data_IF_076786795611
#
_entry.id   IF_076786795611
#
_cell.length_a   1.000
_cell.length_b   1.000
_cell.length_c   1.000
_cell.angle_alpha   90.00
_cell.angle_beta   90.00
_cell.angle_gamma   90.00
#
_symmetry.space_group_name_H-M   'P 1'
#
loop_
_entity.id
_entity.type
_entity.pdbx_description
1 polymer ?
#
# COMPACT_ATOMS: atom_id res chain seq x y z
N UNK A 1 28.62 -4.44 -14.69
CA UNK A 1 27.68 -5.73 -15.39
C UNK A 1 26.45 -4.60 -15.43
N UNK A 2 26.18 -4.25 -16.89
CA UNK A 2 25.42 -2.85 -17.17
C UNK A 2 24.14 -3.87 -18.21
N UNK A 3 22.88 -4.01 -17.47
CA UNK A 3 22.18 -4.83 -18.64
C UNK A 3 21.68 -3.58 -19.74
N UNK A 4 21.92 -4.06 -20.73
CA UNK A 4 21.65 -3.23 -22.13
C UNK A 4 19.69 -3.64 -22.28
N UNK A 5 19.44 -2.82 -22.43
CA UNK A 5 17.56 -2.82 -22.43
C UNK A 5 17.55 -2.50 -24.11
N UNK A 6 18.11 -2.57 -24.94
CA UNK A 6 18.01 -2.21 -26.40
C UNK A 6 17.25 -3.63 -27.08
N UNK A 7 17.08 -4.82 -26.72
CA UNK A 7 16.37 -5.96 -27.09
C UNK A 7 15.28 -5.65 -27.20
N UNK A 8 14.14 -5.05 -26.37
CA UNK A 8 13.04 -4.90 -26.32
C UNK A 8 11.93 -3.85 -27.50
N UNK A 9 12.61 -3.36 -28.27
CA UNK A 9 12.53 -2.28 -28.94
C UNK A 9 11.43 -2.34 -29.77
N UNK A 10 12.13 -3.66 -31.03
CA UNK A 10 11.28 -4.69 -32.02
C UNK A 10 10.37 -5.11 -31.86
N UNK A 11 9.39 -5.32 -30.91
CA UNK A 11 8.44 -6.91 -30.81
C UNK A 11 7.25 -5.96 -30.55
N UNK A 12 7.11 -4.82 -30.25
CA UNK A 12 5.85 -4.15 -29.63
C UNK A 12 4.80 -3.71 -30.95
N UNK A 13 4.23 -4.15 -31.43
CA UNK A 13 3.23 -3.24 -32.89
C UNK A 13 3.46 -1.80 -32.07
N UNK A 14 3.52 -0.90 -33.35
CA UNK A 14 3.49 0.66 -32.92
C UNK A 14 1.78 1.32 -32.10
N UNK A 15 0.37 0.53 -32.24
CA UNK A 15 -0.42 1.04 -31.64
C UNK A 15 -0.40 0.76 -29.97
N UNK A 16 0.29 -0.49 -29.98
CA UNK A 16 0.33 -1.20 -28.12
C UNK A 16 1.25 -0.25 -27.80
N UNK A 17 2.75 0.53 -28.51
CA UNK A 17 3.32 1.04 -27.90
C UNK A 17 2.84 2.47 -27.45
N UNK A 18 1.75 3.11 -28.09
CA UNK A 18 1.33 4.30 -27.97
C UNK A 18 0.67 4.51 -26.56
N UNK A 19 -0.41 3.28 -26.08
CA UNK A 19 -0.98 2.93 -25.36
C UNK A 19 -0.14 2.81 -23.65
N UNK A 20 0.89 1.69 -23.95
CA UNK A 20 1.52 2.05 -22.65
C UNK A 20 2.32 3.09 -22.41
N UNK A 21 2.51 3.71 -22.94
CA UNK A 21 3.10 5.09 -22.92
C UNK A 21 2.07 6.52 -22.22
N UNK A 22 1.20 6.09 -22.88
CA UNK A 22 0.24 7.15 -22.17
C UNK A 22 -0.54 6.72 -21.07
N UNK A 23 -0.32 5.03 -20.37
CA UNK A 23 -0.55 4.94 -19.24
C UNK A 23 0.39 5.22 -18.33
N UNK A 24 2.15 5.38 -18.87
CA UNK A 24 2.86 5.56 -18.26
C UNK A 24 3.02 6.91 -17.72
N UNK A 25 2.59 7.68 -18.73
CA UNK A 25 2.84 9.48 -19.02
C UNK A 25 1.61 9.64 -17.29
N UNK A 26 0.01 8.98 -17.97
CA UNK A 26 -0.99 9.45 -16.67
C UNK A 26 -0.33 8.77 -15.38
N UNK A 27 0.13 7.32 -14.99
CA UNK A 27 0.58 7.25 -14.04
C UNK A 27 2.11 7.84 -13.25
N UNK A 28 2.92 9.01 -14.09
CA UNK A 28 3.92 9.40 -14.01
C UNK A 28 3.43 10.91 -13.53
N UNK A 29 2.72 11.57 -14.81
CA UNK A 29 2.18 12.76 -14.28
C UNK A 29 0.70 12.48 -13.09
N UNK A 30 0.06 11.77 -12.47
CA UNK A 30 -0.55 11.60 -10.99
C UNK A 30 0.39 11.31 -10.24
N UNK A 31 1.62 10.37 -10.46
CA UNK A 31 1.98 10.19 -9.59
C UNK A 31 3.53 12.00 -9.15
N UNK A 32 3.43 12.81 -9.88
CA UNK A 32 4.20 13.91 -10.28
C UNK A 32 3.31 14.91 -9.65
N UNK A 33 1.54 15.13 -9.59
CA UNK A 33 1.06 15.85 -9.12
C UNK A 33 0.66 15.62 -7.86
N UNK A 34 0.90 14.29 -7.27
CA UNK A 34 1.13 14.11 -6.00
C UNK A 34 2.35 14.50 -4.97
N UNK A 35 3.89 14.57 -6.01
CA UNK A 35 4.65 15.64 -5.76
C UNK A 35 4.85 16.59 -5.20
N UNK A 36 3.77 17.51 -5.10
CA UNK A 36 3.43 19.23 -5.07
C UNK A 36 4.38 19.31 -3.70
N UNK A 37 5.37 19.94 -3.79
CA UNK A 37 6.49 20.32 -2.64
C UNK A 37 6.20 20.61 -1.16
N UNK A 38 5.71 19.26 -0.21
CA UNK A 38 5.78 20.27 0.88
C UNK A 38 6.94 20.27 1.41
N UNK A 39 7.09 21.74 1.58
CA UNK A 39 8.81 22.27 1.66
C UNK A 39 9.11 21.76 3.43
N UNK A 40 8.40 21.53 3.61
CA UNK A 40 9.23 21.22 5.88
C UNK A 40 9.81 19.64 6.14
N UNK A 41 9.36 18.73 4.98
CA UNK A 41 9.64 17.16 4.92
C UNK A 41 10.01 16.88 3.38
N UNK A 42 11.32 15.83 3.54
CA UNK A 42 12.04 15.45 2.44
C UNK A 42 10.96 13.75 1.92
N UNK A 43 10.59 13.34 2.65
CA UNK A 43 9.85 11.84 2.34
C UNK A 43 8.60 11.70 2.19
N UNK A 44 8.63 11.16 0.66
CA UNK A 44 7.28 11.26 0.02
C UNK A 44 6.59 9.14 -0.08
N UNK A 45 7.54 8.37 -0.30
CA UNK A 45 6.89 6.98 -0.33
C UNK A 45 7.19 6.49 1.03
N UNK A 46 6.39 5.32 1.44
CA UNK A 46 6.33 4.82 2.69
C UNK A 46 6.27 5.89 3.76
N UNK A 47 5.42 6.40 3.90
CA UNK A 47 4.86 7.42 4.72
C UNK A 47 3.22 7.75 4.60
N UNK A 48 3.10 7.63 5.88
CA UNK A 48 1.39 8.10 6.29
C UNK A 48 1.51 9.67 6.29
N UNK A 49 0.29 10.05 6.15
CA UNK A 49 0.16 11.75 5.72
C UNK A 49 -1.40 11.45 6.55
N UNK A 50 -1.07 12.60 8.16
CA UNK A 50 -1.98 13.24 8.90
C UNK A 50 -2.83 14.14 8.34
N UNK A 51 -4.03 14.19 7.78
CA UNK A 51 -4.80 15.27 7.56
C UNK A 51 -4.84 16.41 8.09
N UNK A 52 -4.73 17.83 8.14
CA UNK A 52 -5.41 18.63 9.53
C UNK A 52 -6.77 18.83 9.46
N UNK A 53 -7.45 18.82 8.34
CA UNK A 53 -8.92 19.22 8.14
C UNK A 53 -9.77 18.09 7.75
N UNK A 54 -9.04 17.06 8.68
CA UNK A 54 -9.87 15.67 9.14
C UNK A 54 -10.40 15.58 10.43
N UNK A 55 -11.12 15.38 11.35
CA UNK A 55 -11.79 14.96 12.76
C UNK A 55 -10.46 14.71 13.53
N UNK A 56 -10.74 15.07 14.64
CA UNK A 56 -9.45 14.70 15.57
C UNK A 56 -7.79 14.53 14.81
N UNK A 57 -7.64 15.28 13.81
CA UNK A 57 -6.39 15.18 13.68
C UNK A 57 -5.32 16.94 13.17
N UNK A 58 -6.21 18.00 14.04
CA UNK A 58 -5.79 19.35 14.02
C UNK A 58 -5.02 18.87 15.21
N UNK A 59 -4.86 18.20 16.08
CA UNK A 59 -4.07 18.26 17.35
C UNK A 59 -3.22 17.23 17.10
N UNK A 60 -1.71 17.14 18.13
CA UNK A 60 -0.95 16.18 18.17
C UNK A 60 -0.34 16.55 19.70
N UNK A 61 0.03 15.64 20.30
CA UNK A 61 0.50 15.78 21.89
C UNK A 61 1.97 15.78 21.56
N UNK A 62 2.58 16.65 21.85
CA UNK A 62 4.21 16.18 21.48
C UNK A 62 5.03 16.30 23.49
N UNK A 63 5.57 15.08 23.57
CA UNK A 63 6.00 14.83 24.96
C UNK A 63 7.65 15.90 24.72
N UNK A 64 7.16 16.51 26.02
CA UNK A 64 8.80 17.74 25.81
C UNK A 64 9.20 16.94 27.39
N UNK A 65 8.86 16.39 27.99
CA UNK A 65 9.44 16.18 29.10
C UNK A 65 8.85 15.28 30.28
N UNK A 66 9.91 15.90 31.18
CA UNK A 66 9.11 15.50 32.96
C UNK A 66 8.93 17.10 33.71
N UNK A 67 8.22 17.51 34.30
CA UNK A 67 8.40 18.09 35.27
C UNK A 67 8.43 17.73 36.75
N UNK A 68 9.46 17.91 37.30
CA UNK A 68 9.75 17.50 38.56
C UNK A 68 9.08 18.70 39.82
N UNK A 69 8.18 17.98 40.78
CA UNK A 69 7.63 19.06 41.19
C UNK A 69 7.70 18.68 42.90
N UNK A 70 7.69 19.10 43.31
CA UNK A 70 8.05 18.78 44.87
C UNK A 70 6.85 18.90 45.81
N UNK A 71 6.11 17.95 45.86
CA UNK A 71 5.25 17.62 47.16
C UNK A 71 5.57 17.81 48.29
N UNK A 72 5.11 19.05 49.09
CA UNK A 72 5.27 18.62 50.33
C UNK A 72 4.57 17.83 51.52
N UNK A 73 5.23 17.40 52.75
CA UNK A 73 4.65 16.62 53.70
C UNK A 73 3.10 17.22 54.03
N UNK A 74 2.53 15.99 54.49
CA UNK A 74 1.00 16.56 55.04
C UNK A 74 0.01 16.56 53.63
N UNK A 75 0.81 16.73 52.04
CA UNK A 75 -0.65 17.06 51.06
C UNK A 75 -0.84 15.51 50.52
N UNK A 76 -2.33 15.36 50.31
CA UNK A 76 -3.13 14.59 49.70
C UNK A 76 -2.96 13.81 48.14
N UNK A 77 -1.73 12.89 47.85
CA UNK A 77 -2.21 12.29 46.67
C UNK A 77 -2.91 11.32 45.98
N UNK A 78 -3.82 11.51 44.64
CA UNK A 78 -4.64 10.45 44.28
C UNK A 78 -3.76 9.40 43.12
N UNK A 79 -3.89 8.60 43.61
CA UNK A 79 -3.11 7.85 42.74
C UNK A 79 -3.80 6.81 41.95
N UNK A 80 -4.08 6.35 40.55
CA UNK A 80 -4.65 5.37 40.39
C UNK A 80 -3.39 4.38 39.91
N UNK A 81 -3.96 2.77 40.87
CA UNK A 81 -3.19 2.03 40.82
C UNK A 81 -4.27 0.49 40.38
N UNK A 82 -3.56 0.10 39.20
CA UNK A 82 -4.27 -1.51 38.66
C UNK A 82 -6.00 -1.10 38.77
N UNK A 83 -6.57 0.11 38.50
CA UNK A 83 -7.93 0.62 38.46
C UNK A 83 -8.81 1.21 39.88
N UNK A 84 -7.96 0.73 40.50
CA UNK A 84 -8.44 1.54 42.12
C UNK A 84 -7.70 3.20 42.24
N UNK A 85 -8.82 3.65 42.68
CA UNK A 85 -8.41 5.60 43.06
C UNK A 85 -7.86 5.27 44.34
N UNK A 86 -6.07 5.36 44.64
CA UNK A 86 -6.15 5.47 46.41
C UNK A 86 -5.33 6.54 46.41
N UNK A 87 -5.83 7.10 47.65
CA UNK A 87 -5.44 8.17 47.87
C UNK A 87 -4.36 8.29 49.37
N UNK A 88 -3.51 9.04 49.55
CA UNK A 88 -2.12 8.85 50.68
C UNK A 88 -1.66 10.29 50.74
N UNK A 89 -1.77 10.55 52.10
CA UNK A 89 -0.92 11.47 52.32
C UNK A 89 0.35 11.44 52.58
N UNK A 90 1.32 11.93 51.74
CA UNK A 90 2.71 12.04 52.32
C UNK A 90 3.32 12.64 53.64
N UNK A 91 4.09 11.77 53.87
CA UNK A 91 4.61 11.73 55.08
C UNK A 91 6.08 12.56 55.21
N UNK A 92 6.28 12.35 54.07
CA UNK A 92 7.73 13.27 53.65
C UNK A 92 7.50 14.19 52.46
N UNK A 93 8.20 15.22 52.15
CA UNK A 93 8.71 15.71 51.16
C UNK A 93 9.04 14.99 50.34
N UNK A 94 8.16 14.87 49.14
CA UNK A 94 8.50 14.04 47.73
C UNK A 94 8.66 14.77 46.48
N UNK A 95 9.54 14.55 45.73
CA UNK A 95 9.28 14.75 44.47
C UNK A 95 9.19 13.84 43.61
N UNK A 96 7.94 14.28 42.61
CA UNK A 96 7.17 13.73 41.87
C UNK A 96 7.49 14.48 40.44
N UNK A 97 8.44 13.14 39.54
CA UNK A 97 8.19 13.83 38.22
C UNK A 97 7.12 13.17 37.15
N UNK A 98 6.30 14.33 36.71
CA UNK A 98 5.00 14.21 35.95
C UNK A 98 4.98 14.25 34.43
N UNK A 99 4.99 13.46 33.82
CA UNK A 99 5.33 13.66 31.95
C UNK A 99 4.68 15.04 31.87
N UNK A 100 5.11 16.07 31.30
CA UNK A 100 4.79 17.00 30.85
C UNK A 100 4.53 17.04 29.03
N UNK A 101 3.42 17.43 28.78
CA UNK A 101 2.92 17.19 27.34
C UNK A 101 2.57 18.62 26.51
N UNK A 102 2.79 19.00 25.52
CA UNK A 102 2.37 20.28 24.48
C UNK A 102 1.24 19.41 23.94
N UNK A 103 0.01 20.16 23.68
CA UNK A 103 -0.84 20.24 22.45
C UNK A 103 -0.21 21.50 22.01
N UNK A 104 0.17 20.54 20.52
CA UNK A 104 0.45 21.35 18.80
C UNK A 104 -0.96 21.13 17.70
N UNK A 105 -1.31 22.48 17.53
CA UNK A 105 -1.93 22.23 16.82
C UNK A 105 -1.43 22.39 15.34
N UNK A 106 -1.80 21.36 14.20
CA UNK A 106 -1.57 20.75 12.71
C UNK A 106 -2.33 21.37 11.94
N UNK A 107 -1.55 22.56 11.32
CA UNK A 107 -1.71 23.59 10.47
C UNK A 107 -1.60 23.44 8.98
N UNK A 108 -1.15 22.02 8.59
CA UNK A 108 -0.65 21.53 7.25
C UNK A 108 -0.13 19.97 7.04
N UNK A 109 -0.48 19.27 6.55
CA UNK A 109 -0.40 17.28 6.10
C UNK A 109 0.76 16.99 6.46
N UNK A 110 0.70 16.29 7.97
CA UNK A 110 2.41 15.86 8.22
C UNK A 110 2.67 14.85 7.76
N UNK A 111 3.74 14.63 7.40
CA UNK A 111 4.33 13.09 6.28
C UNK A 111 4.57 12.15 7.81
N UNK A 112 4.38 11.27 8.29
CA UNK A 112 4.29 10.06 9.51
C UNK A 112 5.29 8.79 8.57
N UNK A 113 6.52 8.64 9.54
CA UNK A 113 7.11 7.44 9.00
C UNK A 113 6.60 6.11 9.55
N UNK A 114 6.01 6.19 10.50
CA UNK A 114 5.23 4.94 11.41
C UNK A 114 4.30 5.35 12.71
N UNK A 115 3.44 4.44 12.99
CA UNK A 115 2.44 4.32 13.48
C UNK A 115 2.61 3.22 14.52
N UNK A 116 2.60 3.44 15.90
CA UNK A 116 2.18 2.54 17.10
C UNK A 116 1.13 2.29 17.74
N UNK A 117 0.69 1.67 18.26
CA UNK A 117 -0.63 1.97 19.40
C UNK A 117 -0.32 0.21 20.10
N UNK A 118 -0.63 -0.14 21.64
CA UNK A 118 -0.39 -0.81 22.02
C UNK A 118 -1.86 -1.36 22.77
N UNK A 119 -1.95 -2.55 23.82
CA UNK A 119 -3.64 -2.68 24.31
C UNK A 119 -3.18 -1.78 25.75
N UNK A 120 -2.06 -1.35 26.16
CA UNK A 120 -1.64 -1.10 27.89
C UNK A 120 -2.43 0.67 27.21
N UNK A 121 -2.62 1.20 26.02
CA UNK A 121 -2.97 2.31 25.80
C UNK A 121 -3.78 2.44 24.81
N UNK A 122 -4.93 1.99 24.49
CA UNK A 122 -5.75 1.60 23.43
C UNK A 122 -6.19 3.37 22.75
N UNK A 123 -5.96 3.79 23.98
CA UNK A 123 -6.64 5.50 23.73
C UNK A 123 -5.49 6.83 22.98
N UNK A 124 -4.47 5.82 22.68
CA UNK A 124 -3.17 6.57 22.19
C UNK A 124 -2.55 6.27 21.03
N UNK A 125 -2.67 6.83 19.71
CA UNK A 125 -2.12 6.34 18.74
C UNK A 125 -0.86 7.47 18.26
N UNK A 126 0.68 6.60 18.90
CA UNK A 126 1.88 6.83 18.41
C UNK A 126 2.16 7.31 17.21
N UNK A 127 2.82 8.30 16.70
CA UNK A 127 2.84 8.99 15.11
C UNK A 127 4.65 9.18 15.50
N UNK A 128 5.30 8.58 14.68
CA UNK A 128 7.04 8.87 14.16
C UNK A 128 6.66 9.61 13.01
N UNK A 129 6.96 10.71 13.20
CA UNK A 129 7.16 11.76 11.87
C UNK A 129 8.33 11.30 11.41
N UNK A 130 7.84 12.19 10.17
CA UNK A 130 9.33 12.29 9.25
C UNK A 130 9.82 13.39 9.78
N UNK A 131 11.31 13.78 9.50
CA UNK A 131 12.06 14.68 10.54
C UNK A 131 11.45 16.04 9.42
N UNK A 132 11.19 17.15 10.09
CA UNK A 132 11.37 17.97 9.82
C UNK A 132 12.60 18.69 9.74
N UNK A 133 12.64 19.74 8.07
CA UNK A 133 14.23 20.06 7.84
C UNK A 133 14.38 21.25 8.79
N UNK A 134 13.37 21.97 9.15
CA UNK A 134 13.84 23.86 10.08
C UNK A 134 14.11 23.23 11.18
N UNK A 135 14.82 23.78 11.71
CA UNK A 135 15.96 23.79 12.68
C UNK A 135 14.74 24.18 14.28
N UNK A 136 13.75 25.33 14.05
CA UNK A 136 12.63 26.02 14.55
C UNK A 136 11.70 24.29 14.79
N UNK A 137 11.95 23.59 14.31
CA UNK A 137 10.49 22.09 14.13
C UNK A 137 11.61 21.16 14.58
N UNK A 138 13.02 21.25 15.16
CA UNK A 138 13.28 19.98 15.77
C UNK A 138 12.58 19.63 16.76
N UNK A 139 12.13 19.91 17.88
CA UNK A 139 11.29 19.46 18.55
C UNK A 139 9.82 18.75 18.41
N UNK A 140 9.49 19.18 16.78
CA UNK A 140 8.62 18.03 16.75
C UNK A 140 8.86 16.62 15.69
N UNK A 141 10.36 16.36 15.63
CA UNK A 141 10.99 15.24 15.38
C UNK A 141 10.82 13.97 16.25
N UNK A 142 10.77 13.88 17.58
CA UNK A 142 10.31 13.00 18.54
C UNK A 142 9.04 12.24 18.41
N UNK A 143 8.72 11.33 18.80
CA UNK A 143 7.68 10.43 18.86
C UNK A 143 6.19 11.91 19.14
N UNK A 144 5.02 11.97 18.87
CA UNK A 144 4.17 12.05 19.30
C UNK A 144 2.87 11.37 19.31
N UNK A 145 1.52 11.88 19.91
CA UNK A 145 0.66 10.89 19.92
C UNK A 145 -0.97 11.80 19.69
N UNK A 146 -2.00 11.33 19.41
CA UNK A 146 -3.31 11.61 19.35
C UNK A 146 -4.02 10.92 19.83
N UNK A 147 -4.56 11.58 20.78
CA UNK A 147 -5.73 10.89 21.75
C UNK A 147 -7.16 10.33 20.64
N UNK A 148 -7.31 9.01 20.71
CA UNK A 148 -7.89 8.58 19.96
C UNK A 148 -9.48 8.04 21.09
N UNK A 149 -10.61 8.76 21.35
CA UNK A 149 -11.17 8.52 22.46
C UNK A 149 -12.08 6.99 22.01
N UNK A 150 -12.92 6.87 22.77
CA UNK A 150 -13.29 5.61 23.00
C UNK A 150 -14.55 5.40 21.87
N UNK A 151 -14.87 4.57 20.92
CA UNK A 151 -15.73 4.62 19.60
C UNK A 151 -15.42 5.39 18.60
N UNK A 152 -14.38 6.40 18.40
CA UNK A 152 -13.86 6.71 17.57
C UNK A 152 -12.93 6.57 16.64
N UNK A 153 -12.34 7.21 15.35
CA UNK A 153 -12.08 7.27 14.36
C UNK A 153 -10.95 7.24 14.08
N UNK A 154 -9.61 7.46 13.32
CA UNK A 154 -8.55 8.19 13.13
C UNK A 154 -8.38 7.57 11.85
N UNK A 155 -8.28 8.27 10.60
CA UNK A 155 -7.91 8.10 9.03
C UNK A 155 -6.41 8.59 9.05
N UNK A 156 -5.67 7.85 8.39
CA UNK A 156 -4.77 7.74 7.86
C UNK A 156 -4.41 7.75 6.48
N UNK A 157 -3.85 8.74 5.07
CA UNK A 157 -3.06 7.97 4.35
C UNK A 157 -2.08 7.82 3.60
N UNK A 158 -1.68 6.54 3.30
CA UNK A 158 -0.25 5.69 3.09
C UNK A 158 -0.11 5.72 1.79
N UNK A 159 0.62 6.26 1.63
CA UNK A 159 1.54 5.84 -0.03
C UNK A 159 2.38 5.01 -0.05
N UNK A 160 2.90 4.01 -0.71
CA UNK A 160 4.17 3.25 -0.76
C UNK A 160 4.13 2.53 -1.99
N UNK A 161 5.28 1.45 -1.78
CA UNK A 161 5.59 0.84 -2.95
C UNK A 161 5.48 -0.83 -2.60
N UNK A 162 5.07 -1.50 -3.18
CA UNK A 162 4.87 -2.26 -3.01
C UNK A 162 4.58 -3.86 -4.24
N UNK A 163 6.12 -5.36 -3.56
CA UNK A 163 6.09 -6.23 -4.01
C UNK A 163 5.41 -6.92 -3.75
N UNK A 164 4.78 -7.86 -4.19
CA UNK A 164 3.52 -8.94 -3.96
C UNK A 164 3.33 -9.80 -5.31
N UNK A 165 2.98 -11.41 -4.53
CA UNK A 165 2.77 -12.63 -5.67
C UNK A 165 1.30 -12.12 -5.87
N UNK A 166 1.38 -12.24 -7.62
CA UNK A 166 0.00 -11.85 -8.37
C UNK A 166 -0.01 -12.84 -8.64
N UNK A 167 -1.72 -13.35 -9.28
CA UNK A 167 -2.38 -14.57 -9.95
C UNK A 167 -3.33 -13.96 -10.58
N UNK A 168 -3.51 -14.76 -12.13
CA UNK A 168 -4.11 -13.95 -12.83
C UNK A 168 -5.17 -15.41 -13.62
N UNK A 169 -6.25 -15.73 -12.75
CA UNK A 169 -7.41 -17.03 -12.70
C UNK A 169 -7.94 -16.58 -14.15
N UNK A 170 -8.21 -15.36 -14.91
CA UNK A 170 -8.98 -15.38 -15.79
C UNK A 170 -8.38 -14.50 -17.21
N UNK A 171 -8.57 -15.23 -17.86
CA UNK A 171 -7.96 -13.88 -19.24
C UNK A 171 -9.12 -13.61 -20.15
N UNK A 172 -9.58 -12.80 -20.70
CA UNK A 172 -10.06 -12.49 -21.74
C UNK A 172 -9.42 -11.89 -22.91
N UNK A 173 -9.87 -12.64 -23.78
CA UNK A 173 -9.17 -12.31 -24.79
C UNK A 173 -9.85 -11.97 -26.05
N UNK A 174 -9.29 -10.91 -26.63
CA UNK A 174 -10.25 -10.01 -27.45
C UNK A 174 -10.21 -11.22 -29.13
N UNK A 175 -11.80 -10.77 -29.81
CA UNK A 175 -11.81 -11.59 -30.93
C UNK A 175 -10.27 -11.20 -31.99
N UNK A 176 -9.86 -11.86 -32.85
CA UNK A 176 -8.95 -12.02 -33.88
C UNK A 176 -9.53 -11.51 -35.60
N UNK A 177 -9.68 -10.72 -35.56
CA UNK A 177 -9.88 -10.42 -37.00
C UNK A 177 -11.01 -11.24 -37.98
N UNK A 178 -12.34 -11.40 -36.92
CA UNK A 178 -13.48 -12.49 -37.92
C UNK A 178 -12.51 -13.63 -38.00
N UNK A 179 -11.63 -14.08 -37.32
CA UNK A 179 -11.08 -15.58 -37.48
C UNK A 179 -11.31 -16.75 -36.25
N UNK A 180 -11.44 -15.62 -35.08
CA UNK A 180 -11.64 -15.86 -34.02
C UNK A 180 -12.45 -15.35 -33.02
N UNK A 181 -13.33 -15.89 -32.22
CA UNK A 181 -14.40 -14.99 -31.68
C UNK A 181 -13.48 -14.71 -30.37
N UNK A 182 -14.34 -13.79 -29.68
CA UNK A 182 -13.35 -13.77 -27.65
C UNK A 182 -13.74 -14.48 -26.83
N UNK A 183 -12.72 -15.04 -26.79
CA UNK A 183 -12.82 -16.24 -25.23
C UNK A 183 -12.45 -15.73 -24.09
N UNK A 184 -13.14 -16.33 -23.16
CA UNK A 184 -12.24 -16.41 -21.53
C UNK A 184 -11.50 -17.67 -21.03
N UNK A 185 -10.24 -17.35 -21.20
CA UNK A 185 -9.71 -18.73 -20.72
C UNK A 185 -9.28 -18.55 -19.21
N UNK A 186 -9.22 -19.69 -18.34
CA UNK A 186 -8.46 -20.00 -17.18
C UNK A 186 -7.37 -20.54 -17.35
N UNK A 187 -6.05 -19.99 -17.74
CA UNK A 187 -5.18 -20.28 -17.47
C UNK A 187 -4.37 -19.58 -16.14
N UNK A 188 -3.60 -20.85 -15.74
CA UNK A 188 -3.07 -20.51 -14.55
C UNK A 188 -1.70 -19.49 -14.45
N UNK A 189 -1.88 -18.73 -14.70
CA UNK A 189 -0.11 -17.46 -14.23
C UNK A 189 -0.34 -16.95 -13.13
N UNK A 190 1.08 -17.14 -12.78
CA UNK A 190 1.66 -16.84 -11.36
C UNK A 190 2.18 -16.22 -11.92
N UNK A 191 2.41 -14.90 -11.10
CA UNK A 191 4.15 -14.28 -11.03
C UNK A 191 4.30 -13.37 -9.78
N UNK A 192 4.91 -12.10 -9.83
CA UNK A 192 5.06 -11.16 -9.52
C UNK A 192 4.17 -9.37 -9.73
N UNK A 193 4.13 -8.89 -8.86
CA UNK A 193 4.20 -7.32 -8.91
C UNK A 193 4.69 -6.46 -8.98
N UNK A 194 5.12 -5.51 -8.95
CA UNK A 194 5.61 -4.02 -8.62
C UNK A 194 4.69 -3.07 -8.60
N UNK A 195 3.29 -2.49 -7.21
CA UNK A 195 2.64 -1.21 -7.67
C UNK A 195 2.88 -0.53 -6.34
N UNK A 196 2.64 0.93 -6.87
CA UNK A 196 2.52 2.16 -6.04
C UNK A 196 0.42 1.74 -5.61
N UNK A 197 0.80 2.18 -4.17
CA UNK A 197 -0.34 1.56 -3.61
C UNK A 197 -0.82 3.29 -2.52
N UNK A 198 -2.15 3.48 -3.06
CA UNK A 198 -2.58 4.70 -2.22
C UNK A 198 -3.77 3.98 -1.34
N UNK A 199 -3.28 4.16 0.17
CA UNK A 199 -4.35 3.13 1.29
C UNK A 199 -4.97 4.41 2.03
N UNK A 200 -6.01 4.05 2.48
CA UNK A 200 -7.13 4.86 3.78
C UNK A 200 -6.44 3.78 4.71
N UNK A 201 -5.93 3.89 5.59
CA UNK A 201 -6.29 2.96 6.91
C UNK A 201 -6.95 3.81 8.07
N UNK A 202 -8.01 3.01 8.96
CA UNK A 202 -8.62 3.68 9.36
C UNK A 202 -8.58 2.59 10.54
N UNK A 203 -8.09 3.55 11.80
CA UNK A 203 -8.14 3.36 13.46
C UNK A 203 -8.65 3.72 13.98
N UNK A 204 -9.86 2.64 14.66
CA UNK A 204 -10.96 2.49 15.67
C UNK A 204 -10.65 2.08 16.78
N UNK A 205 -10.76 2.82 17.88
CA UNK A 205 -10.90 2.67 19.40
C UNK A 205 -11.77 1.75 19.51
N UNK A 206 -11.31 0.57 20.07
CA UNK A 206 -12.80 -0.33 20.63
C UNK A 206 -12.72 -0.71 22.63
N UNK A 207 -12.17 0.06 22.73
CA UNK A 207 -11.88 -0.23 24.58
C UNK A 207 -10.59 -0.61 24.81
N UNK A 208 -10.30 -1.74 24.57
CA UNK A 208 -9.70 -2.86 24.87
C UNK A 208 -8.53 -2.75 23.56
N UNK A 209 -8.49 -2.78 22.59
CA UNK A 209 -7.74 -2.51 21.52
C UNK A 209 -8.37 -1.33 20.04
N UNK A 210 -7.03 -1.41 19.70
CA UNK A 210 -7.56 -0.47 17.81
C UNK A 210 -7.17 -1.59 17.00
N UNK A 211 -8.96 -1.29 16.33
CA UNK A 211 -9.17 -2.23 14.92
C UNK A 211 -8.58 -1.55 13.91
N UNK A 212 -7.85 -1.80 13.37
CA UNK A 212 -7.32 -1.36 12.04
C UNK A 212 -8.04 -1.88 10.42
N UNK A 213 -8.73 -1.06 9.56
CA UNK A 213 -9.11 -1.32 8.13
C UNK A 213 -8.53 -0.66 7.15
N UNK A 214 -8.41 -1.20 6.55
CA UNK A 214 -7.82 -0.81 5.71
C UNK A 214 -8.47 -0.59 4.04
N UNK A 215 -8.39 0.58 3.02
CA UNK A 215 -8.96 0.51 1.81
C UNK A 215 -8.11 1.36 0.71
N UNK A 216 -8.07 0.89 -0.21
CA UNK A 216 -7.23 1.37 -1.06
C UNK A 216 -7.06 1.15 -3.13
N UNK A 217 -6.11 2.24 -3.32
CA UNK A 217 -5.88 1.78 -4.57
C UNK A 217 -4.74 1.53 -5.04
N UNK A 218 -4.50 0.63 -5.87
CA UNK A 218 -2.86 0.24 -6.33
C UNK A 218 -2.36 0.49 -8.05
N UNK A 219 -2.11 0.46 -7.94
CA UNK A 219 -1.47 0.73 -10.23
C UNK A 219 0.23 0.69 -9.95
N UNK A 220 0.66 -0.55 -11.00
CA UNK A 220 1.79 -1.29 -11.09
C UNK A 220 1.76 -2.24 -12.31
N UNK A 221 2.48 -2.45 -12.70
CA UNK A 221 3.03 -3.78 -13.45
C UNK A 221 3.46 -5.36 -13.05
N UNK A 222 2.51 -5.64 -13.18
CA UNK A 222 2.73 -7.58 -13.05
C UNK A 222 3.46 -8.12 -14.19
N UNK A 223 4.21 -9.11 -13.57
CA UNK A 223 5.21 -9.71 -14.74
C UNK A 223 5.35 -11.40 -14.27
N UNK A 224 5.43 -12.85 -15.02
CA UNK A 224 5.72 -14.00 -14.42
C UNK A 224 5.36 -14.84 -15.66
N UNK A 225 4.99 -16.26 -14.77
CA UNK A 225 5.19 -17.49 -15.86
C UNK A 225 4.03 -18.06 -16.08
N UNK A 226 2.99 -18.57 -16.92
CA UNK A 226 2.23 -19.03 -17.24
C UNK A 226 1.99 -20.38 -18.41
N UNK A 227 0.97 -21.06 -18.09
CA UNK A 227 0.74 -22.28 -18.74
C UNK A 227 -0.48 -22.11 -19.87
N UNK A 228 -0.14 -22.69 -21.33
CA UNK A 228 -1.10 -22.48 -21.79
C UNK A 228 -1.30 -23.78 -22.61
N UNK A 229 -2.79 -24.62 -22.34
CA UNK A 229 -2.79 -25.89 -23.48
C UNK A 229 -3.11 -25.51 -25.06
N UNK A 230 -1.99 -26.03 -26.01
CA UNK A 230 -2.18 -25.32 -27.51
C UNK A 230 -3.00 -27.08 -27.80
N UNK A 231 -3.51 -26.67 -29.03
CA UNK A 231 -5.15 -27.68 -29.27
C UNK A 231 -5.10 -27.05 -30.85
N UNK A 232 -5.87 -28.14 -31.73
CA UNK A 232 -6.59 -27.13 -32.58
C UNK A 232 -7.04 -25.91 -32.80
N UNK A 233 -8.01 -26.11 -31.95
CA UNK A 233 -9.13 -24.00 -32.02
C UNK A 233 -7.63 -23.39 -31.54
N UNK A 234 -6.79 -23.50 -30.99
CA UNK A 234 -5.75 -22.27 -30.49
C UNK A 234 -4.57 -21.84 -30.99
N UNK A 235 -4.40 -23.03 -32.08
CA UNK A 235 -3.33 -22.61 -33.39
C UNK A 235 -3.69 -23.27 -34.22
N UNK A 236 -5.04 -22.71 -34.93
CA UNK A 236 -5.41 -22.87 -36.37
C UNK A 236 -4.90 -21.85 -36.93
N UNK A 237 -3.97 -20.63 -36.78
CA UNK A 237 -4.43 -19.74 -37.24
C UNK A 237 -2.68 -19.68 -37.91
N UNK A 238 -1.92 -20.23 -37.40
CA UNK A 238 -0.37 -20.48 -37.48
C UNK A 238 -0.58 -21.69 -38.58
N UNK A 239 -1.54 -22.91 -38.93
CA UNK A 239 -1.59 -23.56 -39.69
C UNK A 239 -0.98 -25.00 -39.15
N UNK A 240 -0.27 -24.83 -37.73
CA UNK A 240 -0.14 -25.55 -37.30
C UNK A 240 -1.38 -26.85 -36.70
N UNK A 241 -1.37 -27.62 -36.80
CA UNK A 241 -2.76 -29.00 -36.23
C UNK A 241 -1.91 -30.03 -35.20
N UNK A 242 -2.03 -29.26 -33.98
CA UNK A 242 -1.25 -30.01 -33.05
C UNK A 242 -3.00 -30.86 -32.84
N UNK A 243 -2.44 -32.47 -32.99
CA UNK A 243 -3.26 -33.30 -32.50
C UNK A 243 -3.56 -33.48 -31.25
N UNK A 244 -2.57 -33.69 -30.52
CA UNK A 244 -2.69 -33.84 -28.95
C UNK A 244 -2.22 -32.34 -28.03
N UNK A 245 -2.77 -32.46 -26.66
CA UNK A 245 -2.92 -31.45 -26.22
C UNK A 245 -1.22 -30.99 -26.24
N UNK A 246 -0.74 -30.15 -26.45
CA UNK A 246 0.54 -30.06 -25.86
C UNK A 246 0.75 -28.57 -25.20
N UNK A 247 1.38 -28.56 -24.20
CA UNK A 247 2.21 -27.72 -23.31
C UNK A 247 2.92 -26.53 -23.66
N UNK A 248 2.48 -24.56 -23.60
CA UNK A 248 3.04 -24.24 -23.86
C UNK A 248 3.60 -23.21 -22.61
N UNK A 249 5.27 -22.92 -22.37
CA UNK A 249 5.09 -22.09 -21.64
C UNK A 249 5.36 -20.42 -21.96
N UNK A 250 4.89 -19.60 -21.27
CA UNK A 250 4.75 -17.98 -22.02
C UNK A 250 5.00 -17.07 -20.43
N UNK A 251 5.60 -16.47 -20.72
CA UNK A 251 5.93 -15.08 -20.06
C UNK A 251 4.97 -13.86 -20.21
N UNK A 252 4.37 -13.60 -19.36
CA UNK A 252 3.29 -12.50 -19.30
C UNK A 252 4.06 -11.21 -18.48
N UNK A 253 2.98 -10.09 -18.96
CA UNK A 253 3.56 -8.72 -18.76
C UNK A 253 2.71 -7.92 -18.73
N UNK A 254 1.79 -7.10 -17.20
CA UNK A 254 0.73 -6.80 -17.65
C UNK A 254 0.87 -5.54 -16.45
N UNK A 255 0.89 -4.59 -17.24
CA UNK A 255 0.24 -3.40 -16.22
C UNK A 255 -1.08 -3.41 -16.08
N UNK A 256 -1.29 -2.79 -14.35
CA UNK A 256 -2.48 -3.32 -14.06
C UNK A 256 -3.11 -2.02 -13.07
N UNK A 257 -4.28 -1.99 -12.42
CA UNK A 257 -4.95 -1.24 -11.62
C UNK A 257 -5.76 -1.97 -10.66
N UNK A 258 -5.76 -1.39 -9.43
CA UNK A 258 -6.52 -3.17 -8.22
C UNK A 258 -6.85 -2.02 -6.88
N UNK A 259 -8.36 -2.63 -6.40
CA UNK A 259 -9.08 -2.45 -5.17
C UNK A 259 -8.36 -2.85 -4.04
N UNK A 260 -7.71 -2.16 -3.22
CA UNK A 260 -7.29 -2.84 -1.75
C UNK A 260 -8.32 -3.00 -0.68
N UNK A 261 -8.93 -4.07 -0.21
CA UNK A 261 -10.04 -4.01 0.48
C UNK A 261 -9.48 -5.13 1.63
N UNK A 262 -9.41 -4.22 3.19
CA UNK A 262 -8.51 -5.57 3.88
C UNK A 262 -7.51 -6.32 3.67
N UNK A 263 -6.71 -5.98 3.10
CA UNK A 263 -5.39 -7.10 2.56
C UNK A 263 -5.88 -7.57 1.79
N UNK A 264 -7.11 -7.74 1.25
CA UNK A 264 -7.31 -8.16 -0.42
C UNK A 264 -7.16 -7.18 -0.78
N UNK A 265 -6.69 -7.82 -2.27
CA UNK A 265 -6.67 -7.18 -3.60
C UNK A 265 -7.08 -7.85 -4.58
N UNK A 266 -8.32 -7.03 -5.19
CA UNK A 266 -8.87 -7.02 -6.78
C UNK A 266 -7.95 -7.06 -7.80
N UNK A 267 -7.69 -7.23 -8.77
CA UNK A 267 -6.66 -6.53 -9.56
C UNK A 267 -7.03 -6.73 -11.04
N UNK A 268 -7.66 -5.22 -11.90
CA UNK A 268 -7.68 -5.50 -13.36
C UNK A 268 -6.15 -5.23 -14.34
N UNK A 269 -5.86 -5.79 -15.23
CA UNK A 269 -4.77 -5.80 -15.81
C UNK A 269 -4.92 -6.10 -17.28
N UNK A 270 -4.00 -5.04 -18.16
CA UNK A 270 -4.14 -5.33 -19.86
C UNK A 270 -2.90 -5.85 -20.26
N UNK A 271 -2.92 -7.38 -20.38
CA UNK A 271 -1.27 -7.82 -20.46
C UNK A 271 -1.09 -8.12 -21.69
N UNK A 272 0.27 -8.56 -22.12
CA UNK A 272 0.22 -9.53 -22.83
C UNK A 272 1.44 -10.61 -22.86
N UNK A 273 1.24 -11.67 -23.62
CA UNK A 273 1.58 -13.37 -23.19
C UNK A 273 2.81 -13.15 -24.60
N UNK A 274 3.70 -13.53 -24.22
CA UNK A 274 5.05 -13.94 -24.57
C UNK A 274 5.50 -15.27 -24.61
N UNK A 275 5.55 -16.08 -25.46
CA UNK A 275 5.90 -17.17 -25.61
C UNK A 275 7.26 -17.83 -25.78
N UNK A 276 7.35 -18.49 -24.69
CA UNK A 276 9.47 -18.84 -24.60
C UNK A 276 9.61 -20.52 -25.10
N UNK A 277 8.61 -20.97 -25.51
CA UNK A 277 8.78 -22.72 -26.09
C UNK A 277 8.15 -22.36 -27.69
N UNK A 278 9.37 -23.57 -28.28
CA UNK A 278 9.05 -23.16 -29.88
C UNK A 278 7.56 -23.53 -30.50
N UNK A 279 6.92 -24.36 -29.14
CA UNK A 279 5.68 -24.65 -29.93
C UNK A 279 4.50 -23.53 -29.43
N UNK A 280 4.95 -22.78 -28.37
CA UNK A 280 4.06 -21.29 -28.57
C UNK A 280 3.54 -20.32 -29.42
N UNK A 281 5.30 -20.23 -30.44
CA UNK A 281 5.54 -19.75 -31.45
C UNK A 281 3.81 -19.59 -32.15
N UNK A 282 3.71 -20.59 -32.36
CA UNK A 282 2.02 -21.49 -33.19
C UNK A 282 0.41 -20.98 -32.54
N UNK A 283 0.56 -20.59 -31.15
CA UNK A 283 -0.63 -19.93 -30.83
C UNK A 283 -0.83 -18.82 -30.76
N UNK A 284 -2.53 -18.73 -31.47
CA UNK A 284 -3.36 -17.94 -31.58
C UNK A 284 -3.18 -16.36 -30.93
N UNK A 285 -2.66 -16.79 -30.12
CA UNK A 285 -2.68 -15.38 -28.82
C UNK A 285 -1.43 -15.03 -28.39
N UNK A 286 -0.55 -15.50 -29.12
CA UNK A 286 1.34 -15.14 -29.12
C UNK A 286 1.56 -13.79 -29.53
N UNK A 287 2.26 -13.25 -27.87
CA UNK A 287 2.04 -11.16 -28.41
C UNK A 287 0.65 -10.62 -28.77
N UNK A 288 -0.03 -11.27 -28.43
CA UNK A 288 -1.12 -10.23 -28.34
C UNK A 288 -1.92 -9.87 -26.43
N UNK A 289 -2.38 -8.54 -26.91
CA UNK A 289 -3.32 -8.26 -25.43
C UNK A 289 -4.16 -9.15 -25.30
N UNK A 290 -4.34 -8.95 -23.65
CA UNK A 290 -5.21 -9.14 -23.22
C UNK A 290 -5.89 -8.63 -22.28
N UNK A 291 -7.22 -8.82 -21.26
CA UNK A 291 -7.60 -8.01 -20.53
C UNK A 291 -8.09 -9.44 -19.28
N UNK A 292 -6.92 -9.04 -18.51
CA UNK A 292 -6.90 -10.37 -16.86
C UNK A 292 -7.57 -9.77 -15.81
N UNK A 293 -8.21 -10.52 -15.24
CA UNK A 293 -8.67 -9.83 -13.39
C UNK A 293 -7.82 -11.36 -12.64
N UNK A 294 -7.30 -10.38 -11.69
CA UNK A 294 -6.15 -10.80 -10.96
C UNK A 294 -6.73 -10.85 -9.20
N UNK A 295 -6.57 -11.84 -8.30
CA UNK A 295 -6.54 -11.56 -7.37
C UNK A 295 -4.75 -11.66 -6.74
N UNK A 296 -4.48 -10.94 -5.54
CA UNK A 296 -3.66 -10.69 -4.87
C UNK A 296 -4.12 -10.35 -3.17
N UNK A 297 -2.70 -11.53 -2.31
CA UNK A 297 -3.20 -11.23 -0.98
C UNK A 297 -2.25 -10.96 -0.77
N UNK A 298 -2.18 -10.27 0.50
CA UNK A 298 -1.16 -9.86 1.60
C UNK A 298 -1.05 -10.14 2.97
N UNK A 299 -0.65 -10.90 2.84
CA UNK A 299 0.14 -11.80 4.31
C UNK A 299 0.16 -10.84 5.37
N UNK A 300 0.70 -9.97 4.93
CA UNK A 300 1.65 -8.95 5.90
C UNK A 300 0.14 -8.32 6.82
N UNK A 301 -0.75 -7.59 5.64
CA UNK A 301 -1.86 -7.09 6.54
C UNK A 301 -2.44 -7.59 7.09
N UNK A 302 -2.98 -9.16 7.17
CA UNK A 302 -3.97 -9.86 7.95
C UNK A 302 -3.04 -10.43 9.09
N UNK A 303 -2.02 -10.36 9.32
CA UNK A 303 -1.34 -10.73 10.80
C UNK A 303 -1.82 -9.63 11.69
N UNK A 304 -1.94 -8.43 11.78
CA UNK A 304 -2.65 -7.16 12.20
C UNK A 304 -4.00 -7.11 12.53
#
# INVERSE_FOLDING_TARGET
MTFQLSWFSGLIQRKSVRFFLLFTACFLSGVVLCYGQQKQQRKIVNVYTLHHKWPHQDKVIVPIGTKKVMLKAGWTMTEEIAGMTIQRVLEKDTLIATPRDSTVTVLSNWKIAGIKYTAESPGKIYLSPVPFIEESDAPLNQMVYIPLPVHEELLLTHLHTKWSAITIPFTIRPAIKNRLNSQVTSELKIGTSFSLNYDWEFYKNRRLDVKTRTYGISAGLGFGLGRVGLDEGTTRLSGANYTNEEEGLIFFITPGLGVNVRGFKVLGFYGWDIGLTKNTGDWNYNRKPYIGIGLGFDFWTMKR
#
